data_IF_175548284813
#
_entry.id   IF_175548284813
#
_cell.length_a   1.000
_cell.length_b   1.000
_cell.length_c   1.000
_cell.angle_alpha   90.00
_cell.angle_beta   90.00
_cell.angle_gamma   90.00
#
_symmetry.space_group_name_H-M   'P 1'
#
loop_
_entity.id
_entity.type
_entity.pdbx_description
1 polymer ?
#
# COMPACT_ATOMS: atom_id res chain seq x y z
N UNK A 1 -22.02 28.57 0.84
CA UNK A 1 -21.53 28.09 -0.38
C UNK A 1 -22.58 26.82 -0.62
N UNK A 2 -22.77 26.82 -1.97
CA UNK A 2 -23.31 25.65 -2.42
C UNK A 2 -22.39 25.02 -3.69
N UNK A 3 -22.07 23.58 -3.93
CA UNK A 3 -21.31 22.92 -3.91
C UNK A 3 -22.03 21.85 -5.36
N UNK A 4 -21.64 22.68 -6.62
CA UNK A 4 -22.61 21.69 -7.80
C UNK A 4 -21.92 20.22 -7.90
N UNK A 5 -22.65 18.78 -7.87
CA UNK A 5 -22.67 17.83 -7.95
C UNK A 5 -23.05 17.25 -9.09
N UNK A 6 -22.31 17.18 -10.31
CA UNK A 6 -22.97 16.41 -11.71
C UNK A 6 -22.75 14.71 -11.68
N UNK A 7 -24.37 14.26 -11.77
CA UNK A 7 -23.77 12.86 -12.10
C UNK A 7 -25.01 12.16 -13.20
N UNK A 8 -23.57 11.56 -13.55
CA UNK A 8 -24.09 10.95 -15.40
C UNK A 8 -24.09 9.76 -15.28
N UNK A 9 -24.83 9.40 -16.38
CA UNK A 9 -25.20 8.09 -15.83
C UNK A 9 -26.48 7.83 -15.43
N UNK A 10 -27.24 8.74 -14.77
CA UNK A 10 -28.69 8.45 -13.95
C UNK A 10 -29.18 9.82 -14.85
N UNK A 11 -30.67 9.55 -14.31
CA UNK A 11 -31.70 10.39 -14.80
C UNK A 11 -32.95 9.64 -13.61
N UNK A 12 -33.45 10.73 -12.70
CA UNK A 12 -34.34 10.22 -11.93
C UNK A 12 -35.72 10.45 -12.41
N UNK A 13 -36.28 9.02 -12.18
CA UNK A 13 -37.62 8.77 -12.41
C UNK A 13 -38.81 9.88 -12.04
N UNK A 14 -39.01 10.56 -12.71
CA UNK A 14 -40.63 11.57 -11.71
C UNK A 14 -41.86 10.47 -11.42
N UNK A 15 -42.09 9.31 -12.51
CA UNK A 15 -42.85 8.47 -12.26
C UNK A 15 -42.50 6.92 -12.73
N UNK A 16 -43.16 5.70 -12.13
CA UNK A 16 -42.99 4.59 -12.37
C UNK A 16 -44.12 3.83 -13.18
N UNK A 17 -44.96 4.47 -13.80
CA UNK A 17 -45.89 4.06 -14.19
C UNK A 17 -45.46 3.30 -15.90
N UNK A 18 -45.46 2.36 -16.29
CA UNK A 18 -45.30 1.56 -17.43
C UNK A 18 -43.74 1.47 -17.76
N UNK A 19 -43.27 1.77 -16.24
CA UNK A 19 -41.50 1.17 -16.68
C UNK A 19 -41.32 0.03 -16.43
N UNK A 20 -40.41 -0.66 -16.64
CA UNK A 20 -39.29 -2.10 -16.68
C UNK A 20 -39.29 -2.03 -14.95
N UNK A 21 -39.65 -3.22 -14.11
CA UNK A 21 -39.25 -3.48 -13.11
C UNK A 21 -37.91 -3.41 -12.61
N UNK A 22 -36.56 -3.67 -13.71
CA UNK A 22 -34.97 -3.40 -13.62
C UNK A 22 -35.01 -1.66 -13.98
N UNK A 23 -35.67 -0.73 -13.76
CA UNK A 23 -35.47 0.53 -14.25
C UNK A 23 -36.44 1.16 -13.27
N UNK A 24 -37.23 0.44 -12.73
CA UNK A 24 -37.65 1.00 -11.01
C UNK A 24 -36.66 0.63 -10.27
N UNK A 25 -35.97 -0.08 -9.89
CA UNK A 25 -35.27 -0.90 -9.29
C UNK A 25 -33.77 0.11 -9.09
N UNK A 26 -33.34 -0.18 -10.36
CA UNK A 26 -32.18 0.91 -10.32
C UNK A 26 -32.44 2.39 -10.22
N UNK A 27 -33.63 2.81 -10.00
CA UNK A 27 -34.15 4.46 -9.56
C UNK A 27 -34.21 4.34 -8.35
N UNK A 28 -34.58 3.47 -7.80
CA UNK A 28 -34.86 3.18 -6.06
C UNK A 28 -33.93 3.47 -5.48
N UNK A 29 -32.67 2.71 -6.12
CA UNK A 29 -31.23 2.27 -5.68
C UNK A 29 -30.51 3.78 -5.43
N UNK A 30 -30.39 4.21 -6.48
CA UNK A 30 -29.79 5.33 -6.82
C UNK A 30 -30.56 6.56 -5.60
N UNK A 31 -31.54 6.65 -5.58
CA UNK A 31 -32.54 7.60 -4.65
C UNK A 31 -32.06 7.38 -3.18
N UNK A 32 -32.06 5.98 -2.93
CA UNK A 32 -31.64 5.43 -1.52
C UNK A 32 -30.51 5.88 -1.44
N UNK A 33 -29.39 5.47 -2.31
CA UNK A 33 -28.04 5.88 -2.36
C UNK A 33 -27.67 7.29 -2.25
N UNK A 34 -28.25 8.39 -2.70
CA UNK A 34 -27.81 9.59 -2.47
C UNK A 34 -28.67 10.24 -1.76
N UNK A 35 -29.79 9.98 -1.66
CA UNK A 35 -30.45 10.71 -0.23
C UNK A 35 -30.11 10.58 1.19
N UNK A 36 -28.60 9.79 1.35
CA UNK A 36 -28.42 9.22 2.64
C UNK A 36 -27.51 9.98 2.80
N UNK A 37 -27.14 11.25 1.92
CA UNK A 37 -25.27 11.95 1.84
C UNK A 37 -25.88 13.39 1.78
N UNK A 38 -25.14 14.36 2.39
CA UNK A 38 -25.01 15.24 1.69
C UNK A 38 -23.80 15.46 0.57
N UNK A 39 -24.70 15.36 -0.28
CA UNK A 39 -23.36 15.62 -2.07
C UNK A 39 -23.64 17.40 -2.25
N UNK A 40 -23.77 18.13 -2.02
CA UNK A 40 -24.44 19.77 -2.29
C UNK A 40 -25.36 19.15 -3.01
N UNK A 41 -25.47 20.47 -4.48
CA UNK A 41 -26.91 20.57 -5.48
C UNK A 41 -26.27 19.29 -6.30
N UNK A 42 -27.24 18.56 -6.52
CA UNK A 42 -27.36 17.33 -7.30
C UNK A 42 -27.93 17.80 -8.39
N UNK A 43 -26.91 18.11 -9.98
CA UNK A 43 -27.28 17.74 -10.84
C UNK A 43 -27.48 16.03 -11.89
N UNK A 44 -28.11 15.76 -12.78
CA UNK A 44 -28.18 14.44 -13.42
C UNK A 44 -28.53 15.07 -14.91
N UNK A 45 -27.58 14.41 -15.66
CA UNK A 45 -27.49 13.61 -16.76
C UNK A 45 -27.27 12.43 -17.32
N UNK A 46 -27.72 12.13 -18.82
CA UNK A 46 -27.73 10.56 -19.49
C UNK A 46 -26.36 10.85 -19.93
N UNK A 47 -25.82 9.85 -20.03
CA UNK A 47 -24.36 9.35 -21.16
C UNK A 47 -23.97 10.33 -22.22
N UNK A 48 -25.39 10.64 -22.93
CA UNK A 48 -25.55 11.37 -24.32
C UNK A 48 -25.17 12.96 -24.38
N UNK A 49 -25.89 13.82 -23.10
CA UNK A 49 -26.13 14.81 -22.98
C UNK A 49 -25.17 15.52 -21.39
N UNK A 50 -24.50 15.07 -20.94
CA UNK A 50 -23.73 15.47 -19.94
C UNK A 50 -22.89 16.50 -19.99
N UNK A 51 -22.14 16.41 -21.25
CA UNK A 51 -21.10 17.94 -21.78
C UNK A 51 -22.33 19.02 -21.58
N UNK A 52 -23.27 19.23 -22.43
CA UNK A 52 -24.15 20.27 -22.04
C UNK A 52 -24.38 20.80 -20.69
N UNK A 53 -24.62 19.89 -19.80
CA UNK A 53 -25.04 19.97 -18.21
C UNK A 53 -23.86 20.62 -17.53
N UNK A 54 -22.89 20.07 -17.80
CA UNK A 54 -21.83 19.94 -17.95
C UNK A 54 -21.25 21.43 -17.55
N UNK A 55 -21.38 22.00 -18.84
CA UNK A 55 -21.16 23.66 -19.02
C UNK A 55 -21.97 24.74 -18.39
N UNK A 56 -23.37 24.08 -18.51
CA UNK A 56 -24.39 25.12 -17.84
C UNK A 56 -24.12 25.45 -16.05
N UNK A 57 -23.31 24.21 -15.18
CA UNK A 57 -23.49 24.11 -13.81
C UNK A 57 -21.83 24.19 -13.72
N UNK A 58 -21.12 23.95 -14.72
CA UNK A 58 -19.87 24.00 -14.23
C UNK A 58 -19.24 23.11 -12.80
N UNK A 59 -19.28 22.31 -12.77
CA UNK A 59 -19.38 21.51 -11.56
C UNK A 59 -17.91 21.22 -10.98
N UNK A 60 -17.59 21.20 -9.52
CA UNK A 60 -16.71 21.01 -8.92
C UNK A 60 -16.48 19.62 -8.55
N UNK A 61 -17.42 18.80 -8.60
CA UNK A 61 -17.25 17.29 -8.52
C UNK A 61 -18.35 16.57 -9.55
N UNK A 62 -17.90 15.41 -10.26
CA UNK A 62 -18.54 14.68 -11.12
C UNK A 62 -18.70 13.05 -10.35
N UNK A 63 -19.72 12.56 -10.24
CA UNK A 63 -19.76 10.95 -10.60
C UNK A 63 -20.56 10.48 -11.52
N UNK A 64 -19.55 9.32 -12.34
CA UNK A 64 -19.37 9.30 -13.32
C UNK A 64 -20.21 7.42 -13.09
N UNK A 65 -21.58 7.18 -13.43
CA UNK A 65 -21.78 5.67 -13.02
C UNK A 65 -21.97 4.62 -14.75
N UNK A 66 -21.35 3.93 -14.43
CA UNK A 66 -20.69 3.17 -16.12
C UNK A 66 -19.55 2.81 -16.36
N UNK A 67 -18.53 3.28 -15.08
CA UNK A 67 -16.80 3.18 -15.37
C UNK A 67 -15.87 3.58 -15.72
N UNK A 68 -14.91 3.35 -15.88
CA UNK A 68 -13.62 4.24 -16.51
C UNK A 68 -14.05 4.56 -17.76
N UNK A 69 -14.46 3.77 -18.86
CA UNK A 69 -14.66 4.32 -20.20
C UNK A 69 -14.91 5.87 -20.30
N UNK A 70 -16.18 5.89 -19.25
CA UNK A 70 -16.77 7.31 -19.32
C UNK A 70 -16.23 8.57 -18.68
N UNK A 71 -15.30 7.97 -17.76
CA UNK A 71 -14.32 8.69 -16.74
C UNK A 71 -13.61 9.22 -17.16
N UNK A 72 -12.87 8.59 -18.52
CA UNK A 72 -11.78 9.20 -18.96
C UNK A 72 -12.60 9.99 -20.13
N UNK A 73 -13.56 9.75 -20.81
CA UNK A 73 -13.88 10.95 -21.54
C UNK A 73 -14.26 12.27 -20.64
N UNK A 74 -15.16 12.16 -19.83
CA UNK A 74 -15.21 13.09 -18.87
C UNK A 74 -14.23 13.91 -18.00
N UNK A 75 -13.46 13.33 -17.93
CA UNK A 75 -11.53 13.82 -17.64
C UNK A 75 -10.99 14.63 -18.50
N UNK A 76 -11.36 13.95 -19.95
CA UNK A 76 -10.06 14.88 -21.24
C UNK A 76 -11.43 16.47 -21.38
N UNK A 77 -12.77 15.90 -21.26
CA UNK A 77 -14.12 17.34 -21.36
C UNK A 77 -13.63 18.67 -20.21
N UNK A 78 -13.52 17.98 -18.86
CA UNK A 78 -13.92 18.69 -18.01
C UNK A 78 -12.92 18.31 -16.78
N UNK A 79 -11.25 18.78 -16.92
CA UNK A 79 -10.13 18.20 -16.10
C UNK A 79 -9.95 18.68 -14.92
N UNK A 80 -10.89 20.28 -14.72
CA UNK A 80 -10.46 20.95 -13.06
C UNK A 80 -11.68 20.44 -12.50
N UNK A 81 -12.34 19.50 -12.76
CA UNK A 81 -13.76 18.84 -11.96
C UNK A 81 -12.75 17.80 -10.91
N UNK A 82 -13.14 17.26 -9.94
CA UNK A 82 -13.08 15.88 -9.48
C UNK A 82 -13.84 15.10 -9.69
N UNK A 83 -13.33 13.37 -10.04
CA UNK A 83 -14.18 13.14 -11.24
C UNK A 83 -13.99 11.88 -9.98
N UNK A 84 -15.26 11.29 -9.91
CA UNK A 84 -15.61 10.03 -9.18
C UNK A 84 -15.94 8.60 -9.78
N UNK A 85 -15.46 7.79 -10.32
CA UNK A 85 -16.18 6.66 -11.20
C UNK A 85 -17.02 5.24 -10.07
N UNK A 86 -17.97 5.18 -10.21
CA UNK A 86 -18.46 4.20 -9.67
C UNK A 86 -19.32 3.23 -10.80
N UNK A 87 -19.35 1.94 -10.34
CA UNK A 87 -20.23 1.30 -11.26
C UNK A 87 -21.90 1.53 -11.51
N UNK A 88 -22.24 1.06 -12.49
CA UNK A 88 -24.23 1.00 -12.90
C UNK A 88 -24.57 -0.30 -11.89
N UNK A 89 -25.79 0.66 -11.59
CA UNK A 89 -27.31 -0.38 -11.45
C UNK A 89 -27.15 -2.04 -11.77
N UNK A 90 -26.93 -1.89 -13.31
CA UNK A 90 -26.86 -2.97 -14.27
C UNK A 90 -25.64 -4.03 -13.42
N UNK A 91 -24.53 -3.29 -13.20
CA UNK A 91 -23.40 -3.76 -12.30
C UNK A 91 -23.56 -4.42 -11.10
N UNK A 92 -24.09 -3.42 -10.41
CA UNK A 92 -24.67 -3.54 -8.99
C UNK A 92 -25.11 -5.12 -8.78
N UNK A 93 -26.23 -5.59 -9.64
CA UNK A 93 -27.39 -6.10 -9.49
C UNK A 93 -27.14 -7.36 -10.26
N UNK A 94 -25.85 -7.58 -10.90
CA UNK A 94 -25.52 -8.49 -12.20
C UNK A 94 -25.93 -10.08 -11.86
N UNK A 95 -24.26 -10.07 -10.26
CA UNK A 95 -24.42 -11.43 -9.75
C UNK A 95 -25.10 -11.11 -8.16
N UNK A 96 -25.96 -11.87 -7.82
CA UNK A 96 -26.63 -12.10 -6.48
C UNK A 96 -25.51 -11.95 -5.13
N UNK A 97 -24.63 -12.50 -5.31
CA UNK A 97 -23.71 -13.32 -4.46
C UNK A 97 -22.37 -11.64 -4.02
N UNK A 98 -22.55 -10.96 -5.16
CA UNK A 98 -21.14 -9.40 -4.77
C UNK A 98 -22.70 -8.17 -4.75
N UNK A 99 -23.58 -8.05 -4.46
CA UNK A 99 -24.53 -6.87 -4.36
C UNK A 99 -24.12 -6.15 -3.37
N UNK A 100 -24.44 -6.88 -2.18
CA UNK A 100 -23.94 -6.32 -0.76
C UNK A 100 -22.15 -5.93 -0.80
N UNK A 101 -21.04 -6.00 -1.44
CA UNK A 101 -19.85 -5.82 -1.75
C UNK A 101 -19.86 -4.51 -2.44
N UNK A 102 -20.43 -4.53 -3.34
CA UNK A 102 -20.37 -3.26 -4.77
C UNK A 102 -21.91 -2.35 -4.04
N UNK A 103 -22.78 -2.84 -3.22
CA UNK A 103 -23.57 -1.24 -2.70
C UNK A 103 -22.53 -0.89 -1.67
N UNK A 104 -21.68 -1.70 -0.69
CA UNK A 104 -20.70 -1.26 0.27
C UNK A 104 -19.58 0.00 -0.09
N UNK A 105 -18.89 -0.35 -1.25
CA UNK A 105 -18.26 0.20 -2.28
C UNK A 105 -18.71 1.61 -2.86
N UNK A 106 -20.03 1.79 -2.97
CA UNK A 106 -20.55 2.95 -3.29
C UNK A 106 -20.81 3.82 -2.25
N UNK A 107 -20.80 2.96 -1.15
CA UNK A 107 -21.19 3.73 0.20
C UNK A 107 -19.68 4.60 0.59
N UNK A 108 -18.49 3.74 0.10
CA UNK A 108 -17.44 3.94 0.75
C UNK A 108 -17.03 5.41 -0.09
N UNK A 109 -17.39 5.01 -1.61
CA UNK A 109 -16.85 6.60 -2.00
C UNK A 109 -17.75 7.32 -1.84
N UNK A 110 -18.76 7.37 -1.80
CA UNK A 110 -19.80 8.29 -1.20
C UNK A 110 -19.52 8.92 0.09
N UNK A 111 -18.87 8.13 1.54
CA UNK A 111 -18.60 8.66 2.44
C UNK A 111 -17.30 9.97 1.97
N UNK A 112 -16.70 9.57 1.24
CA UNK A 112 -15.43 10.42 0.84
C UNK A 112 -15.85 11.18 0.14
N UNK A 113 -16.75 11.18 -1.00
CA UNK A 113 -17.07 12.56 -1.82
C UNK A 113 -17.71 13.55 -0.14
N UNK A 114 -18.69 13.43 0.79
CA UNK A 114 -19.12 13.93 1.16
C UNK A 114 -18.51 14.79 1.94
N UNK A 115 -16.82 14.11 2.80
CA UNK A 115 -16.07 14.29 3.47
C UNK A 115 -15.70 15.46 2.71
N UNK A 116 -14.67 15.77 1.41
CA UNK A 116 -14.68 16.73 0.71
C UNK A 116 -15.40 17.80 0.37
N UNK A 117 -16.33 17.54 0.11
CA UNK A 117 -17.82 18.51 0.12
C UNK A 117 -17.62 19.51 1.39
N UNK A 118 -17.59 18.80 2.37
CA UNK A 118 -17.88 19.62 3.70
C UNK A 118 -16.43 19.97 4.12
N UNK A 119 -15.18 19.86 3.56
CA UNK A 119 -14.15 20.50 3.79
C UNK A 119 -13.73 21.80 2.61
N UNK A 120 -14.58 21.92 1.41
CA UNK A 120 -14.52 22.76 0.42
C UNK A 120 -15.62 23.40 0.96
N UNK A 121 -16.53 23.15 1.67
CA UNK A 121 -17.34 24.22 2.18
C UNK A 121 -17.15 25.06 3.42
N UNK A 122 -16.30 24.27 4.03
CA UNK A 122 -15.94 24.99 5.81
C UNK A 122 -14.29 25.65 5.02
N UNK A 123 -13.90 25.47 4.63
CA UNK A 123 -12.37 26.38 3.80
C UNK A 123 -13.01 27.96 2.78
N UNK A 124 -14.17 27.58 2.29
CA UNK A 124 -14.34 28.61 1.59
C UNK A 124 -14.32 28.41 0.21
N UNK A 125 -15.07 29.81 -0.56
CA UNK A 125 -15.07 30.23 -1.90
C UNK A 125 -13.41 30.53 -2.52
N UNK A 126 -12.93 30.88 -1.48
CA UNK A 126 -11.50 31.13 -2.12
C UNK A 126 -10.66 30.13 -2.52
N UNK A 127 -11.54 28.69 -1.77
CA UNK A 127 -10.10 27.92 -2.21
C UNK A 127 -10.23 26.59 -3.55
N UNK A 128 -11.70 27.42 -3.83
CA UNK A 128 -12.27 27.04 -5.11
C UNK A 128 -11.12 26.78 -6.39
N UNK A 129 -10.86 27.45 -6.87
CA UNK A 129 -9.56 27.69 -7.79
C UNK A 129 -8.55 26.73 -7.28
N UNK A 130 -7.88 26.68 -5.95
CA UNK A 130 -6.82 26.06 -5.94
C UNK A 130 -7.44 23.93 -6.07
N UNK A 131 -8.54 24.13 -5.33
CA UNK A 131 -9.50 22.50 -5.64
C UNK A 131 -9.37 22.49 -7.56
N UNK A 132 -9.81 23.40 -7.98
CA UNK A 132 -9.54 23.29 -9.39
C UNK A 132 -8.35 23.00 -10.45
N UNK A 133 -7.22 23.90 -9.70
CA UNK A 133 -6.20 23.89 -10.18
C UNK A 133 -5.59 21.95 -9.84
N UNK A 134 -6.18 21.62 -8.83
CA UNK A 134 -5.49 20.17 -7.86
C UNK A 134 -6.26 19.24 -9.26
N UNK A 135 -7.46 19.67 -9.15
CA UNK A 135 -8.37 17.96 -9.79
C UNK A 135 -7.61 18.63 -11.76
N UNK A 136 -7.15 19.46 -12.24
CA UNK A 136 -6.51 19.83 -13.52
C UNK A 136 -4.98 19.18 -13.57
N UNK A 137 -4.70 18.52 -11.77
CA UNK A 137 -3.21 18.52 -11.89
C UNK A 137 -2.91 17.12 -12.90
N UNK A 138 -1.91 17.34 -14.46
CA UNK A 138 -1.43 15.86 -15.11
C UNK A 138 -0.50 15.19 -13.68
N UNK A 139 -0.46 14.16 -13.98
CA UNK A 139 0.88 13.50 -13.19
C UNK A 139 2.09 14.34 -13.03
N UNK A 140 2.72 15.03 -13.96
CA UNK A 140 4.08 15.41 -13.92
C UNK A 140 3.78 16.65 -13.21
N UNK A 141 2.80 17.10 -13.12
CA UNK A 141 2.23 18.46 -12.26
C UNK A 141 2.29 18.02 -10.63
N UNK A 142 1.68 17.16 -10.14
CA UNK A 142 1.46 16.45 -9.00
C UNK A 142 2.69 15.85 -8.76
N UNK A 143 3.67 14.88 -9.55
CA UNK A 143 5.08 14.70 -9.06
C UNK A 143 5.95 16.46 -9.08
N UNK A 144 5.97 16.70 -9.71
CA UNK A 144 6.98 18.33 -9.21
C UNK A 144 6.60 18.99 -8.11
N UNK A 145 4.97 18.75 -8.08
CA UNK A 145 4.91 19.56 -6.34
C UNK A 145 5.30 19.22 -5.23
N UNK A 146 5.25 17.47 -5.52
CA UNK A 146 5.96 16.63 -4.54
C UNK A 146 7.13 16.15 -4.52
N UNK A 147 7.81 16.39 -5.53
CA UNK A 147 9.76 17.03 -5.20
C UNK A 147 10.08 17.84 -4.75
N UNK A 148 9.01 19.28 -5.23
CA UNK A 148 9.55 20.35 -4.58
C UNK A 148 8.52 20.65 -2.84
N UNK A 149 7.72 19.89 -2.60
CA UNK A 149 7.56 20.00 -0.81
C UNK A 149 8.49 19.15 -0.40
N UNK A 150 9.47 17.74 -0.94
CA UNK A 150 10.42 17.31 -0.66
C UNK A 150 11.78 17.83 -0.05
N UNK A 151 12.01 18.49 -1.30
CA UNK A 151 13.86 19.49 -1.13
C UNK A 151 13.30 20.82 -0.74
N UNK A 152 11.91 21.12 -0.46
CA UNK A 152 12.21 22.53 0.13
C UNK A 152 12.34 22.47 1.65
N UNK A 153 12.34 23.62 2.58
CA UNK A 153 12.67 23.70 3.86
C UNK A 153 11.84 23.34 4.76
N UNK A 154 10.47 23.67 4.09
CA UNK A 154 9.29 23.28 5.60
C UNK A 154 9.10 22.24 5.53
N UNK A 155 9.19 21.52 6.64
CA UNK A 155 9.37 20.31 7.71
C UNK A 155 8.11 19.74 7.85
N UNK A 156 7.27 20.70 7.74
CA UNK A 156 5.56 20.08 7.96
C UNK A 156 5.15 19.38 6.50
N UNK A 157 5.60 20.37 5.27
CA UNK A 157 5.00 19.91 4.18
C UNK A 157 5.79 18.74 3.73
N UNK A 158 7.20 18.34 3.94
CA UNK A 158 8.03 17.87 3.63
C UNK A 158 7.37 16.39 4.31
N UNK A 159 7.67 16.19 5.49
CA UNK A 159 6.46 15.15 6.48
C UNK A 159 5.12 14.50 5.40
N UNK A 160 4.21 15.34 5.50
CA UNK A 160 3.61 15.15 4.29
C UNK A 160 3.23 14.87 3.23
N UNK A 161 4.26 15.30 2.52
CA UNK A 161 4.48 15.29 1.16
C UNK A 161 5.37 13.44 0.72
N UNK A 162 6.40 12.84 1.84
CA UNK A 162 6.27 11.51 2.31
C UNK A 162 5.39 10.68 2.65
N UNK A 163 4.70 11.03 3.40
CA UNK A 163 3.45 10.46 4.39
C UNK A 163 2.37 10.34 2.64
N UNK A 164 2.22 10.90 1.92
CA UNK A 164 1.19 10.58 0.63
C UNK A 164 2.30 9.31 -0.03
N UNK A 165 3.46 9.96 0.09
CA UNK A 165 3.97 9.21 -0.89
C UNK A 165 4.40 7.47 -0.58
N UNK A 166 4.30 7.40 0.67
CA UNK A 166 4.20 5.87 1.39
C UNK A 166 3.30 5.35 1.53
N UNK A 167 1.86 5.94 1.62
CA UNK A 167 0.27 5.33 1.47
C UNK A 167 -0.08 4.75 0.09
N UNK A 168 0.24 3.64 -0.23
CA UNK A 168 0.18 2.44 -0.89
C UNK A 168 -1.73 2.69 -1.29
N UNK A 169 -2.55 3.11 -0.48
CA UNK A 169 -4.17 3.46 -0.81
C UNK A 169 -4.79 4.53 -1.11
N UNK A 170 -4.13 5.23 -0.87
CA UNK A 170 -4.83 6.97 -1.30
C UNK A 170 -4.44 7.31 -2.98
N UNK A 171 -4.11 7.00 -3.49
CA UNK A 171 -3.92 7.12 -5.22
C UNK A 171 -2.56 6.53 -5.68
N UNK A 172 -3.29 5.70 -6.58
CA UNK A 172 -2.41 4.76 -7.55
C UNK A 172 -1.24 5.12 -8.27
N UNK A 173 -0.80 6.74 -8.73
CA UNK A 173 -0.23 7.13 -9.16
C UNK A 173 1.18 7.94 -8.19
N UNK A 174 1.10 7.54 -7.11
CA UNK A 174 1.97 7.72 -5.75
C UNK A 174 2.94 6.44 -5.75
N UNK A 175 2.60 5.37 -5.97
CA UNK A 175 3.54 4.16 -6.05
C UNK A 175 5.00 4.95 -7.47
N UNK A 176 3.79 4.95 -8.46
CA UNK A 176 4.85 5.43 -9.27
C UNK A 176 5.29 6.23 -9.68
N UNK A 177 5.19 7.62 -8.81
CA UNK A 177 6.15 8.61 -8.36
C UNK A 177 7.00 8.31 -7.49
N UNK A 178 6.74 7.62 -6.75
CA UNK A 178 7.89 7.10 -5.47
C UNK A 178 8.90 6.23 -6.19
N UNK A 179 8.63 5.18 -7.45
CA UNK A 179 9.77 4.91 -8.02
C UNK A 179 10.14 5.48 -9.13
N UNK A 180 9.51 6.41 -9.58
CA UNK A 180 10.33 7.63 -10.84
C UNK A 180 11.17 8.73 -9.73
N UNK A 181 11.03 9.14 -8.62
CA UNK A 181 11.97 10.00 -7.83
C UNK A 181 12.97 8.75 -7.56
N UNK A 182 13.13 7.79 -6.95
CA UNK A 182 14.19 7.22 -6.86
C UNK A 182 15.10 6.35 -8.31
N UNK A 183 14.36 6.28 -9.14
CA UNK A 183 15.06 6.09 -10.54
C UNK A 183 15.77 7.08 -10.84
N UNK A 184 14.83 8.82 -10.48
CA UNK A 184 16.00 10.00 -10.92
C UNK A 184 16.97 9.89 -10.32
N UNK A 185 17.18 9.88 -9.12
CA UNK A 185 17.93 10.12 -7.40
C UNK A 185 19.02 9.13 -8.16
N UNK A 186 18.80 7.75 -8.91
CA UNK A 186 19.62 6.71 -9.02
C UNK A 186 20.70 7.08 -10.33
N UNK A 187 19.91 7.75 -11.63
CA UNK A 187 20.29 8.20 -12.83
C UNK A 187 21.22 9.32 -12.72
N UNK A 188 20.85 10.11 -12.02
CA UNK A 188 21.40 11.59 -11.79
C UNK A 188 22.63 11.74 -10.35
N UNK A 189 22.94 10.45 -10.05
CA UNK A 189 23.60 10.79 -8.67
C UNK A 189 25.52 10.43 -9.44
N UNK A 190 26.28 10.76 -9.04
CA UNK A 190 27.67 10.29 -9.23
C UNK A 190 28.02 9.13 -8.41
N UNK A 191 29.21 8.30 -8.34
CA UNK A 191 29.46 6.79 -7.95
C UNK A 191 28.92 7.03 -6.06
N UNK A 192 29.67 8.10 -5.68
CA UNK A 192 29.66 8.59 -4.38
C UNK A 192 28.12 8.31 -3.61
N UNK A 193 27.16 9.12 -4.35
CA UNK A 193 25.80 9.31 -4.02
C UNK A 193 24.84 7.37 -4.32
N UNK A 194 25.90 6.75 -5.40
CA UNK A 194 25.20 5.51 -5.58
C UNK A 194 25.69 4.54 -4.40
N UNK A 195 26.84 4.84 -4.08
CA UNK A 195 27.33 4.07 -3.14
C UNK A 195 26.60 4.05 -1.53
N UNK A 196 26.43 5.47 -0.95
CA UNK A 196 25.53 5.89 -0.14
C UNK A 196 23.63 5.74 -0.24
N UNK A 197 23.40 5.17 -1.43
CA UNK A 197 22.11 5.06 -2.05
C UNK A 197 22.03 3.23 -1.42
N UNK A 198 22.78 2.75 -1.74
CA UNK A 198 22.82 1.49 -1.81
C UNK A 198 23.23 0.88 -0.67
N UNK A 199 23.92 1.39 0.32
CA UNK A 199 24.41 1.32 1.52
C UNK A 199 22.73 1.53 2.82
N UNK A 200 22.20 2.64 2.20
CA UNK A 200 20.81 2.86 2.61
C UNK A 200 20.10 1.61 2.60
N UNK A 201 19.51 1.06 0.88
CA UNK A 201 19.04 0.26 0.88
C UNK A 201 19.20 -1.32 1.49
N UNK A 202 20.75 -1.36 1.81
CA UNK A 202 21.02 -2.33 2.37
C UNK A 202 20.88 -2.21 4.07
N UNK A 203 20.63 -1.20 4.80
CA UNK A 203 20.36 -0.73 5.74
C UNK A 203 18.81 -0.94 6.27
N UNK A 204 18.28 -0.89 5.40
CA UNK A 204 16.51 -2.01 5.47
C UNK A 204 16.73 -2.89 5.22
N UNK A 205 17.74 -3.70 4.77
CA UNK A 205 18.01 -5.42 4.85
C UNK A 205 18.26 -5.77 6.70
N UNK A 206 19.31 -4.80 7.14
CA UNK A 206 19.80 -5.15 8.37
C UNK A 206 18.51 -4.55 9.14
N UNK A 207 18.13 -3.72 9.41
CA UNK A 207 16.80 -3.56 10.10
C UNK A 207 15.82 -4.84 9.98
N UNK A 208 15.46 -5.15 9.08
CA UNK A 208 14.32 -6.08 8.71
C UNK A 208 14.99 -7.30 9.56
N UNK A 209 16.60 -7.63 10.10
CA UNK A 209 17.05 -9.01 10.15
C UNK A 209 17.18 -9.41 9.49
N UNK A 210 17.51 -9.48 7.86
CA UNK A 210 17.60 -10.67 6.85
C UNK A 210 18.93 -10.19 5.96
N UNK A 211 20.32 -9.04 6.83
CA UNK A 211 21.66 -9.38 6.41
C UNK A 211 22.07 -8.19 8.04
N UNK A 212 23.46 -8.66 7.64
CA UNK A 212 24.33 -7.92 8.63
C UNK A 212 25.83 -7.31 7.80
N UNK A 213 26.27 -6.47 8.23
CA UNK A 213 27.44 -6.03 7.80
C UNK A 213 28.47 -6.89 8.20
N UNK A 214 29.40 -6.86 7.58
CA UNK A 214 30.97 -7.80 7.63
C UNK A 214 31.84 -7.01 7.45
N UNK A 215 32.87 -7.41 7.58
CA UNK A 215 34.61 -6.01 7.42
C UNK A 215 34.25 -5.95 6.25
N UNK A 216 35.11 -4.57 5.86
CA UNK A 216 35.26 -4.34 4.37
C UNK A 216 35.98 -5.27 3.53
N UNK A 217 36.02 -5.52 2.51
CA UNK A 217 36.43 -6.23 1.05
C UNK A 217 37.44 -5.38 0.61
N UNK A 218 38.78 -5.71 0.14
CA UNK A 218 39.40 -5.06 -1.20
C UNK A 218 40.02 -6.61 -1.95
N UNK A 219 39.29 -6.13 -3.29
CA UNK A 219 39.44 -6.71 -3.92
C UNK A 219 40.82 -7.25 -4.78
N UNK A 220 41.48 -7.61 -6.03
CA UNK A 220 42.85 -8.48 -6.48
C UNK A 220 43.15 -6.74 -7.21
N UNK A 221 42.45 -5.80 -7.29
CA UNK A 221 42.52 -4.86 -8.24
C UNK A 221 42.91 -3.63 -7.46
N UNK A 222 43.02 -3.50 -5.95
CA UNK A 222 42.84 -2.82 -4.61
C UNK A 222 41.22 -2.30 -4.88
N UNK A 223 40.30 -2.46 -5.66
CA UNK A 223 38.94 -1.67 -4.87
C UNK A 223 38.53 -2.41 -3.85
N UNK A 224 37.93 -1.32 -2.97
CA UNK A 224 37.35 -1.57 -1.99
C UNK A 224 35.99 -1.59 -1.86
N UNK A 225 35.32 -2.80 -1.09
CA UNK A 225 33.73 -2.73 -1.08
C UNK A 225 33.25 -3.10 0.35
N UNK A 226 32.38 -2.41 0.27
CA UNK A 226 31.23 -2.76 1.78
C UNK A 226 30.72 -4.28 1.47
N UNK A 227 31.28 -4.79 2.77
CA UNK A 227 30.32 -6.40 2.50
C UNK A 227 28.88 -6.34 3.30
N UNK A 228 28.16 -7.54 3.29
CA UNK A 228 26.99 -7.94 3.54
C UNK A 228 26.34 -9.10 3.54
N UNK A 229 26.32 -10.30 4.42
CA UNK A 229 26.09 -11.37 4.78
C UNK A 229 24.17 -11.87 4.28
N UNK A 230 23.77 -12.04 4.01
CA UNK A 230 22.28 -12.51 4.28
C UNK A 230 21.87 -13.39 5.30
N UNK A 231 20.86 -13.20 5.77
CA UNK A 231 20.41 -14.31 7.15
C UNK A 231 19.53 -15.16 6.34
N UNK A 232 19.45 -16.17 6.83
CA UNK A 232 18.01 -17.02 6.91
C UNK A 232 17.31 -16.94 8.00
N UNK A 233 16.10 -16.85 7.84
CA UNK A 233 14.75 -16.55 9.23
C UNK A 233 15.19 -17.07 10.49
N UNK A 234 16.12 -18.35 10.22
CA UNK A 234 16.20 -18.60 12.12
C UNK A 234 17.87 -17.60 12.29
N UNK A 235 18.13 -17.17 11.37
CA UNK A 235 19.87 -16.25 11.85
C UNK A 235 20.73 -16.69 11.75
N UNK A 236 20.81 -18.25 10.75
CA UNK A 236 21.90 -18.64 10.52
C UNK A 236 21.98 -18.07 8.95
N UNK A 237 23.66 -17.90 8.49
CA UNK A 237 23.80 -17.09 7.38
C UNK A 237 23.77 -18.12 6.20
N UNK A 238 23.46 -17.18 4.99
CA UNK A 238 22.74 -17.93 3.72
C UNK A 238 23.96 -18.07 3.05
N UNK A 239 25.05 -17.98 3.63
CA UNK A 239 26.27 -17.73 2.23
C UNK A 239 26.32 -17.01 0.95
N UNK A 240 25.06 -16.08 1.04
CA UNK A 240 25.21 -15.01 0.14
C UNK A 240 25.68 -14.07 0.57
N UNK A 241 26.49 -13.11 -0.11
CA UNK A 241 27.44 -11.79 0.37
C UNK A 241 27.08 -11.19 -1.18
N UNK A 242 26.74 -10.06 -0.31
CA UNK A 242 26.36 -8.66 -1.62
C UNK A 242 27.90 -7.45 -1.28
N UNK A 243 28.13 -7.11 -2.17
CA UNK A 243 29.23 -6.19 -1.97
C UNK A 243 28.94 -4.87 -2.81
N UNK A 244 29.25 -3.84 -2.02
CA UNK A 244 28.86 -2.52 -2.54
C UNK A 244 30.27 -1.99 -2.92
N UNK A 245 30.52 -1.15 -3.85
CA UNK A 245 31.68 -0.73 -3.94
C UNK A 245 31.70 0.87 -3.66
N UNK A 246 33.00 1.10 -3.12
CA UNK A 246 33.26 2.63 -2.71
C UNK A 246 33.39 3.26 -3.55
N UNK A 247 31.93 4.34 -3.28
CA UNK A 247 32.37 5.12 -4.55
C UNK A 247 33.03 6.46 -4.37
N UNK A 248 33.39 7.21 -5.45
CA UNK A 248 34.30 8.58 -5.35
C UNK A 248 33.65 9.57 -5.65
N UNK A 249 33.43 10.69 -4.55
CA UNK A 249 32.99 12.05 -5.77
C UNK A 249 33.20 12.59 -6.72
N UNK A 250 32.15 12.90 -7.72
CA UNK A 250 32.46 13.36 -8.98
C UNK A 250 32.82 12.12 -10.35
N UNK A 251 32.86 10.45 -9.48
CA UNK A 251 33.14 9.51 -10.25
C UNK A 251 31.74 9.14 -11.30
N UNK A 252 32.03 9.19 -12.83
CA UNK A 252 31.35 8.93 -13.52
C UNK A 252 30.31 7.63 -13.26
N UNK A 253 29.34 7.79 -13.54
CA UNK A 253 28.33 7.25 -13.29
C UNK A 253 28.34 5.62 -13.79
N UNK A 254 28.50 5.26 -15.05
CA UNK A 254 29.33 4.46 -15.97
C UNK A 254 30.26 3.56 -15.01
N UNK A 255 31.22 4.34 -14.96
CA UNK A 255 32.31 4.23 -14.30
C UNK A 255 32.21 3.20 -12.73
N UNK A 256 31.17 3.99 -12.36
CA UNK A 256 30.65 3.08 -10.80
C UNK A 256 30.23 1.85 -11.12
N UNK A 257 28.85 1.70 -11.93
CA UNK A 257 28.22 0.77 -12.52
C UNK A 257 29.41 -0.42 -13.09
N UNK A 258 29.98 -0.07 -13.98
CA UNK A 258 30.98 -1.14 -14.53
C UNK A 258 31.82 -2.00 -13.23
N UNK A 259 32.12 -1.09 -12.07
CA UNK A 259 32.53 -1.38 -10.71
C UNK A 259 31.78 -2.28 -10.12
N UNK A 260 30.54 -2.16 -9.73
CA UNK A 260 29.68 -2.87 -9.19
C UNK A 260 28.59 -3.91 -10.06
N UNK A 261 28.67 -4.04 -11.29
CA UNK A 261 28.27 -5.32 -12.42
C UNK A 261 29.35 -6.17 -11.99
N UNK A 262 30.81 -6.17 -11.94
CA UNK A 262 32.14 -6.90 -11.62
C UNK A 262 31.10 -8.25 -10.70
N UNK A 263 30.81 -7.59 -9.53
CA UNK A 263 30.36 -9.00 -8.42
C UNK A 263 28.24 -8.77 -8.42
N UNK A 264 27.81 -7.85 -9.02
CA UNK A 264 26.45 -7.81 -8.97
C UNK A 264 25.37 -6.69 -9.64
N UNK A 265 24.74 -6.93 -10.26
CA UNK A 265 23.88 -6.31 -10.80
C UNK A 265 22.74 -5.45 -10.20
N UNK A 266 22.73 -4.88 -8.67
CA UNK A 266 21.49 -4.50 -8.27
C UNK A 266 21.55 -2.58 -8.78
N UNK A 267 20.56 -2.18 -8.64
CA UNK A 267 20.18 -0.77 -8.52
C UNK A 267 19.86 -0.30 -7.25
N UNK A 268 20.05 0.27 -6.59
CA UNK A 268 19.33 0.68 -5.16
C UNK A 268 17.80 0.21 -4.89
N UNK A 269 16.94 0.26 -5.81
CA UNK A 269 15.39 0.37 -6.17
C UNK A 269 15.39 -1.09 -6.09
N UNK A 270 15.92 -1.98 -6.80
CA UNK A 270 15.40 -3.48 -6.56
C UNK A 270 16.31 -3.76 -5.30
N UNK A 271 17.20 -3.76 -4.42
CA UNK A 271 17.52 -3.96 -3.05
C UNK A 271 16.53 -3.36 -1.66
N UNK A 272 15.84 -2.33 -1.95
CA UNK A 272 15.08 -2.13 -2.03
C UNK A 272 13.36 -2.69 -1.35
N UNK A 273 13.40 -3.18 -2.68
CA UNK A 273 12.09 -3.96 -2.91
C UNK A 273 11.93 -5.30 -2.35
N UNK A 274 13.63 -5.76 -2.81
CA UNK A 274 13.81 -7.31 -1.77
C UNK A 274 13.78 -7.35 -0.76
N UNK A 275 14.23 -5.97 0.00
CA UNK A 275 14.03 -5.60 1.50
C UNK A 275 12.58 -5.73 2.11
N UNK A 276 11.37 -5.34 0.98
CA UNK A 276 10.34 -5.07 1.64
C UNK A 276 9.79 -6.73 1.21
N UNK A 277 10.24 -7.07 -0.21
CA UNK A 277 9.68 -8.50 -0.30
C UNK A 277 10.43 -9.63 0.89
N UNK A 278 11.76 -9.57 1.71
CA UNK A 278 11.82 -10.76 2.42
C UNK A 278 11.26 -10.73 3.75
N UNK A 279 11.18 -9.08 4.21
CA UNK A 279 10.09 -8.86 5.28
C UNK A 279 8.83 -9.72 5.29
N UNK A 280 8.36 -9.37 4.46
CA UNK A 280 6.81 -10.10 3.70
C UNK A 280 7.02 -11.25 4.20
N UNK A 281 7.87 -11.77 3.98
CA UNK A 281 7.87 -13.63 3.86
C UNK A 281 8.35 -14.06 5.09
N UNK A 282 9.52 -13.30 5.57
CA UNK A 282 9.92 -13.07 6.96
C UNK A 282 8.47 -13.54 7.82
N UNK A 283 6.98 -12.31 8.29
CA UNK A 283 6.61 -11.86 8.68
C UNK A 283 5.54 -13.25 8.58
N UNK A 284 4.94 -13.89 7.66
CA UNK A 284 4.35 -14.63 6.99
C UNK A 284 4.66 -16.04 7.58
N UNK A 285 6.24 -16.49 7.39
CA UNK A 285 7.11 -17.60 7.72
C UNK A 285 6.60 -17.56 9.55
N UNK A 286 6.34 -16.59 10.63
CA UNK A 286 7.00 -16.46 11.76
C UNK A 286 5.20 -16.47 12.23
N UNK A 287 4.29 -16.15 11.68
CA UNK A 287 2.91 -16.13 12.10
C UNK A 287 2.42 -17.42 11.39
N UNK A 288 2.95 -18.25 10.58
CA UNK A 288 2.90 -19.55 10.34
C UNK A 288 3.37 -20.71 11.31
N UNK A 289 4.30 -20.21 12.04
CA UNK A 289 5.01 -21.22 12.53
C UNK A 289 4.97 -20.68 14.03
N UNK A 290 4.26 -19.42 14.27
CA UNK A 290 3.47 -19.29 15.60
C UNK A 290 1.76 -20.22 15.73
N UNK A 291 1.16 -20.59 14.94
CA UNK A 291 -0.08 -21.38 14.79
C UNK A 291 -0.01 -22.43 14.93
N UNK A 292 1.64 -23.26 14.30
CA UNK A 292 1.94 -23.98 14.74
C UNK A 292 2.37 -24.67 16.39
N UNK A 293 2.66 -23.26 16.80
CA UNK A 293 3.32 -23.23 18.30
C UNK A 293 2.03 -23.68 19.14
N UNK A 294 0.46 -22.52 18.96
CA UNK A 294 -0.08 -22.36 19.43
C UNK A 294 -0.55 -23.63 19.79
N UNK A 295 -0.76 -24.55 18.66
CA UNK A 295 -1.43 -25.96 18.66
C UNK A 295 -0.66 -27.19 19.19
N UNK A 296 0.64 -26.68 19.30
CA UNK A 296 1.00 -27.73 20.58
C UNK A 296 1.11 -27.25 21.83
N UNK A 297 1.20 -25.96 22.23
CA UNK A 297 0.64 -25.65 23.60
C UNK A 297 -0.52 -25.57 23.91
N UNK A 298 -1.71 -25.64 22.96
CA UNK A 298 -2.82 -26.45 23.29
C UNK A 298 -3.33 -28.04 23.60
N UNK A 299 -2.82 -28.34 22.93
CA UNK A 299 -2.67 -30.33 23.13
C UNK A 299 -1.24 -30.77 24.20
N UNK A 300 -0.52 -29.43 23.93
CA UNK A 300 -0.13 -30.04 25.60
C UNK A 300 -0.79 -29.24 26.89
N UNK A 301 -1.54 -28.42 27.08
CA UNK A 301 -2.79 -28.20 27.94
C UNK A 301 -3.51 -28.48 28.43
N UNK A 302 -4.11 -29.31 27.12
CA UNK A 302 -5.22 -30.61 27.29
C UNK A 302 -4.17 -32.40 28.11
N UNK A 303 -3.38 -32.08 27.80
CA UNK A 303 -2.29 -33.54 28.02
C UNK A 303 -0.99 -33.31 28.01
N UNK A 304 -0.08 -32.99 29.33
CA UNK A 304 0.95 -32.53 29.40
C UNK A 304 1.55 -33.77 28.99
N UNK A 305 1.40 -35.00 29.55
CA UNK A 305 2.20 -36.21 29.59
C UNK A 305 2.35 -37.04 27.71
N UNK A 306 1.46 -35.86 26.78
CA UNK A 306 2.08 -36.51 25.41
C UNK A 306 3.38 -36.21 25.42
N UNK A 307 4.22 -37.45 24.54
CA UNK A 307 5.41 -37.22 23.56
C UNK A 307 5.51 -36.25 22.97
N UNK A 308 6.82 -35.46 22.78
CA UNK A 308 7.65 -34.79 21.93
C UNK A 308 7.13 -35.10 20.44
N UNK A 309 6.98 -36.49 20.24
CA UNK A 309 6.88 -37.20 18.89
C UNK A 309 4.74 -36.70 18.82
N UNK A 310 4.05 -37.12 20.00
CA UNK A 310 3.08 -37.34 19.39
C UNK A 310 2.30 -35.36 19.22
N UNK A 311 3.11 -34.49 20.09
CA UNK A 311 3.08 -33.13 19.55
C UNK A 311 3.40 -32.92 18.13
N UNK A 312 4.10 -33.63 17.71
CA UNK A 312 5.03 -33.21 16.25
C UNK A 312 6.04 -32.63 16.25
N UNK A 313 6.85 -32.17 17.33
CA UNK A 313 7.65 -31.49 18.06
C UNK A 313 9.37 -32.11 18.49
N UNK A 314 10.02 -31.47 17.21
CA UNK A 314 11.43 -32.30 17.70
C UNK A 314 12.24 -31.88 19.02
N UNK A 315 13.24 -32.63 19.17
CA UNK A 315 14.17 -32.30 20.45
C UNK A 315 14.67 -31.42 20.58
N UNK A 316 14.76 -30.36 21.74
CA UNK A 316 15.74 -29.01 21.64
C UNK A 316 17.22 -29.59 21.51
N UNK A 317 17.80 -30.70 21.96
CA UNK A 317 18.91 -31.17 21.54
C UNK A 317 19.01 -32.55 20.62
N UNK A 318 20.11 -32.99 19.83
CA UNK A 318 20.04 -34.71 19.24
C UNK A 318 20.00 -35.80 20.27
N UNK A 319 20.23 -35.50 21.37
CA UNK A 319 20.49 -36.42 22.21
C UNK A 319 19.33 -36.93 23.58
N UNK A 320 18.08 -35.65 23.51
CA UNK A 320 16.64 -35.87 24.01
C UNK A 320 16.30 -37.06 23.39
N UNK A 321 15.50 -37.32 24.11
CA UNK A 321 14.52 -38.70 23.29
C UNK A 321 13.15 -37.90 22.76
N UNK A 322 12.87 -38.12 21.82
CA UNK A 322 11.30 -38.02 21.25
C UNK A 322 9.77 -38.77 21.97
N UNK A 323 10.33 -39.49 22.61
CA UNK A 323 9.46 -40.71 23.35
C UNK A 323 8.77 -39.71 24.64
N UNK A 324 9.81 -38.78 25.14
CA UNK A 324 9.48 -38.29 25.76
C UNK A 324 8.53 -36.67 26.38
N UNK A 325 8.07 -36.78 27.21
CA UNK A 325 7.14 -35.26 27.28
C UNK A 325 8.24 -33.86 26.93
N UNK A 326 7.12 -32.76 26.36
CA UNK A 326 8.44 -31.51 26.64
C UNK A 326 8.58 -31.28 28.08
N UNK A 327 9.61 -30.35 28.19
CA UNK A 327 10.48 -29.84 29.31
C UNK A 327 9.90 -28.48 30.07
N UNK A 328 9.87 -28.15 30.93
CA UNK A 328 9.60 -26.77 31.50
C UNK A 328 10.55 -25.81 30.88
N UNK A 329 11.19 -25.62 30.75
CA UNK A 329 12.27 -25.19 29.34
C UNK A 329 11.66 -24.76 27.97
N UNK A 330 11.20 -26.14 27.21
CA UNK A 330 10.88 -26.24 25.44
C UNK A 330 9.14 -25.51 26.26
N UNK A 331 8.71 -25.93 26.79
CA UNK A 331 7.25 -25.10 27.25
C UNK A 331 7.78 -23.68 27.17
N UNK A 332 8.56 -23.18 27.94
CA UNK A 332 8.51 -21.95 28.17
C UNK A 332 9.31 -20.98 26.88
N UNK A 333 10.36 -21.81 26.35
CA UNK A 333 10.65 -21.25 25.01
C UNK A 333 9.32 -21.03 24.01
N UNK A 334 8.56 -22.16 23.95
CA UNK A 334 7.44 -21.93 22.84
C UNK A 334 6.14 -20.80 23.55
N UNK A 335 6.42 -20.79 24.59
CA UNK A 335 5.19 -19.49 24.89
C UNK A 335 5.83 -18.64 25.20
N UNK A 336 7.53 -18.29 25.04
CA UNK A 336 7.91 -16.67 24.87
C UNK A 336 8.19 -17.03 23.24
N UNK A 337 8.09 -17.46 22.02
CA UNK A 337 8.39 -17.51 20.55
C UNK A 337 6.48 -17.29 20.64
N UNK A 338 5.87 -17.90 21.12
CA UNK A 338 4.73 -17.22 20.67
C UNK A 338 4.14 -15.66 21.19
N UNK A 339 4.45 -15.45 22.28
CA UNK A 339 3.90 -13.64 22.78
C UNK A 339 4.86 -12.91 22.21
N UNK A 340 6.20 -13.33 21.18
CA UNK A 340 6.69 -12.01 20.50
C UNK A 340 5.95 -12.26 19.01
N UNK A 341 5.47 -13.30 18.86
CA UNK A 341 4.89 -13.16 17.45
C UNK A 341 3.73 -13.89 16.96
N UNK A 342 2.57 -13.88 18.06
CA UNK A 342 1.26 -13.68 18.10
C UNK A 342 0.98 -12.84 19.53
N UNK A 343 0.92 -12.15 19.73
CA UNK A 343 1.16 -11.23 20.98
C UNK A 343 -0.63 -11.44 22.01
N UNK A 344 -1.40 -11.33 21.04
CA UNK A 344 -2.91 -11.40 20.79
C UNK A 344 -3.34 -12.50 20.89
N UNK A 345 -2.74 -13.89 21.04
CA UNK A 345 -3.21 -15.44 21.08
C UNK A 345 -3.82 -15.54 22.93
N UNK A 346 -5.22 -16.02 22.54
CA UNK A 346 -6.29 -16.48 23.74
C UNK A 346 -5.71 -17.77 24.44
N UNK A 347 -4.17 -18.02 24.25
CA UNK A 347 -3.55 -19.06 24.87
C UNK A 347 -3.23 -18.51 26.23
N UNK A 348 -2.77 -17.03 26.26
CA UNK A 348 -2.28 -16.31 27.33
C UNK A 348 -3.57 -16.19 28.33
N UNK A 349 -4.56 -15.62 28.07
CA UNK A 349 -5.84 -15.61 28.89
C UNK A 349 -6.85 -16.67 29.46
N UNK A 350 -6.30 -18.04 29.24
CA UNK A 350 -6.55 -19.41 29.65
C UNK A 350 -5.85 -20.68 29.87
N UNK A 351 -4.44 -19.50 30.83
CA UNK A 351 -3.22 -19.80 31.57
C UNK A 351 -4.09 -20.10 33.38
N UNK A 352 -3.87 -21.20 33.56
CA UNK A 352 -4.34 -20.89 35.34
C UNK A 352 -3.68 -20.71 36.33
N UNK A 353 -4.00 -19.43 36.79
CA UNK A 353 -2.84 -18.49 37.88
C UNK A 353 -1.88 -19.80 39.17
#
# INVERSE_FOLDING_TARGET
MEINTLIIGYMPLADTAGKKKREVRDDEYYKELFSGRDLGTLHYAPHQDWQKKCDEINPILIIVLGGDYYAEQVKNYKNDALLYAIEDAGHVFYRKAEIEEKKAKHWEVLTEIEGVIKKITEDGEAELPSVRKFASMSYDDMYKMLIQSIIGDKEDLRQKAWSLLTDNTVHKNFIWMRAQMLMEVWQHSDGKKKEEFLCMAMDQHIENGSARKLADFTDADGQQYHQYMFMFYNGEDANYIRRIPFGTKGQDKYTYEAILDKYETPNGLRVMFEAGELKKKKDEYFKSEAEKVLRVLKDWQINPAKSKKDLGVMPWQEEDSVDTPLSGEEVNSLRWFLKKHDPASDFFDSTPK
#
